data_IF_985013450469
#
_entry.id   IF_985013450469
#
_cell.length_a   1.000
_cell.length_b   1.000
_cell.length_c   1.000
_cell.angle_alpha   90.00
_cell.angle_beta   90.00
_cell.angle_gamma   90.00
#
_symmetry.space_group_name_H-M   'P 1'
#
loop_
_entity.id
_entity.type
_entity.pdbx_description
1 polymer ?
2 non-polymer ?
3 non-polymer ?
4 water ?
#
# COMPACT_ATOMS: atom_id res chain seq x y z
N UNK A 19 33.84 -0.79 -5.64
CA UNK A 19 32.39 -0.80 -5.52
C UNK A 19 31.76 -1.69 -6.59
N UNK A 20 30.77 -2.51 -6.21
CA UNK A 20 29.97 -3.26 -7.17
C UNK A 20 29.27 -2.30 -8.13
N UNK A 21 29.19 -2.65 -9.41
CA UNK A 21 28.54 -1.82 -10.45
C UNK A 21 27.43 -2.66 -11.07
N UNK A 22 26.26 -2.03 -11.33
CA UNK A 22 25.15 -2.70 -12.03
C UNK A 22 24.59 -1.70 -13.05
N UNK A 23 24.66 -2.06 -14.36
CA UNK A 23 24.33 -1.18 -15.48
C UNK A 23 25.16 0.15 -15.46
N UNK A 24 26.44 0.04 -15.12
CA UNK A 24 27.35 1.18 -15.04
C UNK A 24 27.00 2.25 -14.01
N UNK A 25 26.20 1.87 -12.96
CA UNK A 25 25.84 2.72 -11.84
C UNK A 25 26.31 2.06 -10.55
N UNK A 26 26.92 2.84 -9.62
CA UNK A 26 27.42 2.25 -8.35
C UNK A 26 26.29 1.61 -7.55
N UNK A 27 26.52 0.36 -7.14
CA UNK A 27 25.62 -0.40 -6.32
C UNK A 27 26.48 -1.03 -5.21
N UNK A 28 26.77 -0.20 -4.21
CA UNK A 28 27.91 -0.33 -3.33
C UNK A 28 27.59 -0.88 -1.93
N UNK A 29 27.61 -2.21 -1.77
CA UNK A 29 26.98 -2.91 -0.63
C UNK A 29 27.92 -3.87 0.04
N UNK A 30 29.17 -3.94 -0.43
CA UNK A 30 30.04 -5.05 -0.08
C UNK A 30 30.86 -4.76 1.14
N UNK A 31 31.59 -5.76 1.65
CA UNK A 31 31.70 -7.14 1.14
C UNK A 31 30.62 -8.10 1.68
N UNK A 32 29.74 -7.63 2.60
CA UNK A 32 28.75 -8.54 3.18
C UNK A 32 27.83 -9.09 2.09
N UNK A 33 27.44 -8.24 1.13
CA UNK A 33 26.51 -8.63 0.07
C UNK A 33 27.18 -8.70 -1.28
N UNK A 34 27.12 -9.88 -1.93
CA UNK A 34 27.79 -10.13 -3.23
C UNK A 34 26.89 -10.78 -4.26
N UNK A 35 27.41 -10.95 -5.49
CA UNK A 35 26.75 -11.71 -6.56
C UNK A 35 25.40 -11.08 -6.88
N UNK A 36 25.40 -9.79 -7.21
CA UNK A 36 24.19 -9.01 -7.42
C UNK A 36 23.57 -9.28 -8.81
N UNK A 37 22.22 -9.35 -8.86
CA UNK A 37 21.45 -9.36 -10.10
C UNK A 37 20.45 -8.21 -10.07
N UNK A 38 20.31 -7.48 -11.18
CA UNK A 38 19.31 -6.42 -11.30
C UNK A 38 17.91 -7.07 -11.26
N UNK A 39 17.02 -6.56 -10.38
CA UNK A 39 15.61 -6.98 -10.30
C UNK A 39 14.74 -5.99 -11.06
N UNK A 40 14.84 -4.72 -10.70
CA UNK A 40 14.05 -3.64 -11.29
C UNK A 40 14.46 -2.29 -10.74
N UNK A 41 13.58 -1.28 -10.91
CA UNK A 41 13.80 0.05 -10.33
C UNK A 41 12.63 0.39 -9.40
N UNK A 42 12.97 0.80 -8.18
CA UNK A 42 12.00 1.11 -7.14
C UNK A 42 11.38 2.47 -7.33
N UNK A 43 11.22 3.23 -6.25
CA UNK A 43 10.46 4.47 -6.30
C UNK A 43 11.27 5.59 -6.93
N UNK A 44 12.45 5.91 -6.38
CA UNK A 44 13.55 6.44 -7.17
C UNK A 44 14.86 5.76 -6.74
N UNK A 45 15.15 4.65 -7.39
CA UNK A 45 16.45 4.00 -7.31
C UNK A 45 16.43 2.55 -7.73
N UNK A 46 17.61 1.99 -7.98
CA UNK A 46 17.77 0.61 -8.45
C UNK A 46 17.46 -0.42 -7.34
N UNK A 47 16.94 -1.62 -7.74
CA UNK A 47 16.72 -2.76 -6.84
C UNK A 47 17.48 -3.97 -7.42
N UNK A 48 18.21 -4.71 -6.55
CA UNK A 48 19.00 -5.88 -6.91
C UNK A 48 18.73 -7.00 -5.91
N UNK A 49 18.93 -8.26 -6.31
CA UNK A 49 19.15 -9.33 -5.34
C UNK A 49 20.65 -9.36 -5.09
N UNK A 50 21.04 -9.98 -4.00
CA UNK A 50 22.42 -10.12 -3.61
C UNK A 50 22.51 -11.29 -2.64
N UNK A 51 23.65 -11.97 -2.63
CA UNK A 51 23.95 -13.00 -1.67
C UNK A 51 24.46 -12.38 -0.35
N UNK A 52 23.78 -12.67 0.75
CA UNK A 52 24.17 -12.19 2.08
C UNK A 52 25.17 -13.18 2.65
N UNK A 53 26.46 -12.78 2.79
CA UNK A 53 27.50 -13.68 3.29
C UNK A 53 27.43 -13.96 4.80
N UNK A 54 26.59 -13.26 5.59
CA UNK A 54 26.46 -13.55 7.03
C UNK A 54 25.37 -14.60 7.23
N UNK A 55 24.16 -14.30 6.76
CA UNK A 55 22.98 -15.19 6.89
C UNK A 55 22.90 -16.24 5.77
N UNK A 56 23.80 -16.20 4.77
CA UNK A 56 23.89 -17.21 3.71
C UNK A 56 22.55 -17.40 2.94
N UNK A 57 21.84 -16.29 2.68
CA UNK A 57 20.61 -16.25 1.87
C UNK A 57 20.73 -15.13 0.85
N UNK A 58 19.99 -15.23 -0.24
CA UNK A 58 19.85 -14.10 -1.13
C UNK A 58 18.79 -13.18 -0.51
N UNK A 59 19.00 -11.87 -0.71
CA UNK A 59 18.22 -10.76 -0.12
C UNK A 59 17.92 -9.77 -1.19
N UNK A 60 16.93 -8.92 -0.94
CA UNK A 60 16.62 -7.80 -1.81
C UNK A 60 17.34 -6.57 -1.23
N UNK A 61 17.82 -5.68 -2.11
CA UNK A 61 18.48 -4.43 -1.71
C UNK A 61 18.04 -3.35 -2.65
N UNK A 62 17.49 -2.25 -2.12
CA UNK A 62 17.10 -1.12 -2.93
C UNK A 62 17.98 0.05 -2.59
N UNK A 63 18.58 0.65 -3.62
CA UNK A 63 19.43 1.84 -3.48
C UNK A 63 18.55 3.07 -3.58
N UNK A 64 18.61 3.94 -2.61
CA UNK A 64 17.84 5.17 -2.54
C UNK A 64 18.86 6.27 -2.58
N UNK A 65 18.65 7.26 -3.44
CA UNK A 65 19.52 8.43 -3.55
C UNK A 65 18.60 9.64 -3.36
N UNK A 66 18.21 9.94 -2.11
CA UNK A 66 17.16 10.96 -1.89
C UNK A 66 17.60 12.38 -1.58
N UNK A 67 18.89 12.66 -1.34
CA UNK A 67 19.23 13.81 -0.47
C UNK A 67 19.09 15.22 -1.08
N UNK A 68 19.01 15.31 -2.38
CA UNK A 68 18.86 16.62 -3.04
C UNK A 68 17.37 17.07 -3.06
N UNK A 69 16.42 16.11 -2.96
CA UNK A 69 14.97 16.36 -3.05
C UNK A 69 14.29 16.08 -1.71
N UNK A 70 13.69 17.13 -1.14
CA UNK A 70 13.07 17.10 0.19
C UNK A 70 11.97 16.01 0.29
N UNK A 71 11.24 15.78 -0.82
CA UNK A 71 10.13 14.81 -0.87
C UNK A 71 10.69 13.37 -0.86
N UNK A 72 11.79 13.08 -1.57
CA UNK A 72 12.45 11.78 -1.39
C UNK A 72 13.02 11.63 0.03
N UNK A 73 13.59 12.71 0.65
CA UNK A 73 14.06 12.64 2.04
C UNK A 73 12.95 12.28 3.00
N UNK A 74 11.82 12.98 2.90
CA UNK A 74 10.61 12.70 3.70
C UNK A 74 10.19 11.21 3.59
N UNK A 75 10.03 10.73 2.38
CA UNK A 75 9.54 9.37 2.12
C UNK A 75 10.50 8.33 2.62
N UNK A 76 11.82 8.55 2.39
CA UNK A 76 12.85 7.66 2.91
C UNK A 76 12.81 7.59 4.43
N UNK A 77 12.69 8.72 5.10
CA UNK A 77 12.69 8.72 6.56
C UNK A 77 11.41 8.07 7.09
N UNK A 78 10.23 8.35 6.50
CA UNK A 78 8.99 7.69 6.97
C UNK A 78 9.08 6.22 6.91
N UNK A 79 9.52 5.71 5.79
CA UNK A 79 9.60 4.29 5.57
C UNK A 79 10.55 3.64 6.53
N UNK A 80 11.74 4.24 6.68
CA UNK A 80 12.71 3.70 7.63
C UNK A 80 12.12 3.69 9.02
N UNK A 81 11.56 4.81 9.47
CA UNK A 81 11.04 4.89 10.84
C UNK A 81 9.90 3.84 11.08
N UNK A 82 8.98 3.73 10.14
CA UNK A 82 7.85 2.83 10.29
C UNK A 82 8.32 1.37 10.25
N UNK A 83 9.08 0.97 9.23
CA UNK A 83 9.46 -0.42 9.06
C UNK A 83 10.41 -0.91 10.15
N UNK A 84 11.21 -0.03 10.74
CA UNK A 84 12.03 -0.40 11.88
C UNK A 84 11.21 -0.60 13.15
N UNK A 85 10.09 0.14 13.32
CA UNK A 85 9.21 -0.08 14.48
C UNK A 85 8.29 -1.24 14.32
N UNK A 86 7.80 -1.51 13.11
CA UNK A 86 6.87 -2.60 12.88
C UNK A 86 7.54 -3.93 12.87
N UNK A 87 6.87 -4.92 13.44
CA UNK A 87 7.29 -6.31 13.34
C UNK A 87 6.09 -7.18 13.13
N UNK A 88 5.92 -7.69 11.91
CA UNK A 88 4.73 -8.46 11.55
C UNK A 88 4.99 -9.36 10.40
N UNK A 89 4.39 -10.55 10.44
CA UNK A 89 4.66 -11.54 9.37
C UNK A 89 4.22 -11.10 7.97
N UNK A 90 3.19 -10.25 7.90
CA UNK A 90 2.64 -9.75 6.64
C UNK A 90 3.07 -8.34 6.29
N UNK A 91 4.18 -7.85 6.88
CA UNK A 91 4.75 -6.57 6.63
C UNK A 91 6.25 -6.78 6.40
N UNK A 92 6.77 -6.22 5.28
CA UNK A 92 8.19 -6.41 4.99
C UNK A 92 9.03 -5.73 6.10
N UNK A 93 10.09 -6.36 6.51
CA UNK A 93 10.97 -5.74 7.48
C UNK A 93 12.14 -5.05 6.79
N UNK A 94 12.94 -4.38 7.54
CA UNK A 94 14.31 -3.99 7.12
C UNK A 94 15.27 -4.87 7.87
N UNK A 95 16.08 -5.63 7.15
CA UNK A 95 17.11 -6.48 7.69
C UNK A 95 18.41 -5.73 8.00
N UNK A 96 18.74 -4.74 7.17
CA UNK A 96 20.02 -4.05 7.29
C UNK A 96 19.89 -2.75 6.53
N UNK A 97 20.67 -1.73 6.88
CA UNK A 97 20.76 -0.50 6.09
C UNK A 97 22.20 -0.20 5.92
N UNK A 98 22.62 0.10 4.67
CA UNK A 98 24.00 0.35 4.31
C UNK A 98 24.11 1.81 3.91
N UNK A 99 25.06 2.51 4.49
CA UNK A 99 25.41 3.86 4.06
C UNK A 99 26.81 4.21 4.51
N UNK A 100 27.35 5.32 4.00
CA UNK A 100 28.70 5.75 4.31
C UNK A 100 28.84 6.02 5.84
N UNK A 101 30.05 5.97 6.40
CA UNK A 101 30.18 6.18 7.85
C UNK A 101 30.00 7.59 8.35
N UNK A 102 30.09 8.60 7.48
CA UNK A 102 29.87 10.00 7.85
C UNK A 102 28.75 10.63 7.03
N UNK A 103 28.09 11.69 7.57
CA UNK A 103 27.06 12.44 6.86
C UNK A 103 27.56 13.03 5.54
N UNK A 104 28.82 13.50 5.55
CA UNK A 104 29.50 14.13 4.41
C UNK A 104 29.64 13.16 3.25
N UNK A 105 30.06 11.91 3.55
CA UNK A 105 30.28 10.89 2.54
C UNK A 105 29.01 10.18 2.11
N UNK A 106 27.87 10.37 2.80
CA UNK A 106 26.66 9.64 2.55
C UNK A 106 25.89 10.29 1.41
N UNK A 107 25.87 9.64 0.24
CA UNK A 107 25.10 10.11 -0.93
C UNK A 107 23.94 9.18 -1.19
N UNK A 108 24.07 7.89 -0.82
CA UNK A 108 23.06 6.87 -1.09
C UNK A 108 22.75 6.09 0.19
N UNK A 109 21.58 5.51 0.28
CA UNK A 109 21.23 4.60 1.37
C UNK A 109 20.75 3.33 0.72
N UNK A 110 21.16 2.17 1.25
CA UNK A 110 20.70 0.88 0.72
C UNK A 110 19.91 0.16 1.80
N UNK A 111 18.70 -0.29 1.47
CA UNK A 111 17.79 -0.91 2.45
C UNK A 111 17.73 -2.34 2.07
N UNK A 112 18.07 -3.22 3.00
CA UNK A 112 18.16 -4.67 2.76
C UNK A 112 16.90 -5.33 3.34
N UNK A 113 16.22 -6.12 2.51
CA UNK A 113 14.96 -6.73 2.88
C UNK A 113 14.93 -8.17 2.41
N UNK A 114 14.06 -8.96 3.03
CA UNK A 114 13.82 -10.34 2.60
C UNK A 114 13.55 -10.37 1.12
N UNK A 115 14.14 -11.35 0.44
CA UNK A 115 13.90 -11.51 -0.96
C UNK A 115 12.56 -12.21 -1.12
N UNK A 116 11.69 -11.63 -1.93
CA UNK A 116 10.39 -12.26 -2.27
C UNK A 116 10.32 -12.54 -3.78
N UNK A 117 9.97 -13.79 -4.20
CA UNK A 117 9.97 -14.24 -5.63
C UNK A 117 9.21 -13.26 -6.54
N UNK A 118 8.02 -12.80 -6.11
CA UNK A 118 7.19 -12.03 -7.02
C UNK A 118 6.35 -11.01 -6.26
N UNK A 119 5.35 -10.46 -6.93
CA UNK A 119 4.43 -9.53 -6.29
C UNK A 119 3.05 -9.72 -6.91
N UNK A 120 2.02 -9.18 -6.32
CA UNK A 120 0.66 -9.47 -6.83
C UNK A 120 0.39 -8.81 -8.21
N UNK A 121 1.05 -7.69 -8.49
CA UNK A 121 0.96 -7.06 -9.84
C UNK A 121 1.42 -8.06 -10.93
N UNK A 122 2.61 -8.63 -10.73
CA UNK A 122 3.21 -9.58 -11.67
C UNK A 122 2.37 -10.84 -11.76
N UNK A 123 1.84 -11.31 -10.62
CA UNK A 123 1.03 -12.54 -10.65
C UNK A 123 -0.24 -12.30 -11.38
N UNK A 124 -0.89 -11.17 -11.16
CA UNK A 124 -2.17 -10.95 -11.79
C UNK A 124 -2.02 -10.77 -13.30
N UNK A 125 -0.86 -10.31 -13.75
CA UNK A 125 -0.66 -10.16 -15.17
C UNK A 125 -0.60 -11.54 -15.88
N UNK A 126 -0.14 -12.61 -15.16
CA UNK A 126 0.17 -13.91 -15.72
C UNK A 126 -0.66 -15.11 -15.19
N UNK A 127 -1.31 -15.02 -14.02
CA UNK A 127 -1.86 -16.21 -13.37
C UNK A 127 -3.31 -16.04 -12.97
N UNK A 128 -4.13 -17.01 -13.31
CA UNK A 128 -5.46 -17.12 -12.71
C UNK A 128 -5.29 -17.56 -11.24
N UNK A 129 -6.01 -16.92 -10.34
CA UNK A 129 -5.96 -17.27 -8.91
C UNK A 129 -7.16 -18.13 -8.62
N UNK A 130 -6.97 -19.28 -7.95
CA UNK A 130 -8.10 -20.06 -7.45
C UNK A 130 -8.80 -19.25 -6.35
N UNK A 131 -10.07 -19.56 -6.08
CA UNK A 131 -10.75 -18.91 -4.96
C UNK A 131 -9.97 -19.11 -3.63
N UNK A 132 -9.28 -20.29 -3.44
CA UNK A 132 -8.53 -20.47 -2.21
C UNK A 132 -7.34 -19.52 -2.11
N UNK A 133 -6.67 -19.27 -3.25
CA UNK A 133 -5.60 -18.26 -3.29
C UNK A 133 -6.09 -16.85 -3.01
N UNK A 134 -7.24 -16.46 -3.57
CA UNK A 134 -7.83 -15.13 -3.36
C UNK A 134 -8.15 -14.92 -1.87
N UNK A 135 -8.79 -15.93 -1.28
CA UNK A 135 -9.13 -15.92 0.14
C UNK A 135 -7.90 -15.74 1.03
N UNK A 136 -6.87 -16.56 0.81
CA UNK A 136 -5.64 -16.54 1.59
C UNK A 136 -4.87 -15.22 1.42
N UNK A 137 -4.76 -14.74 0.17
CA UNK A 137 -4.13 -13.44 -0.08
C UNK A 137 -4.88 -12.34 0.61
N UNK A 138 -6.22 -12.32 0.47
CA UNK A 138 -7.00 -11.25 1.12
C UNK A 138 -6.82 -11.33 2.65
N UNK A 139 -6.83 -12.57 3.20
CA UNK A 139 -6.65 -12.73 4.65
C UNK A 139 -5.33 -12.07 5.09
N UNK A 140 -4.24 -12.36 4.38
CA UNK A 140 -2.94 -11.87 4.75
C UNK A 140 -2.87 -10.34 4.64
N UNK A 141 -3.48 -9.81 3.59
CA UNK A 141 -3.52 -8.34 3.39
C UNK A 141 -4.18 -7.73 4.62
N UNK A 142 -5.35 -8.20 4.95
CA UNK A 142 -6.11 -7.61 6.07
C UNK A 142 -5.44 -7.83 7.44
N UNK A 143 -4.76 -8.97 7.60
CA UNK A 143 -4.02 -9.26 8.83
C UNK A 143 -2.90 -8.25 9.04
N UNK A 144 -2.11 -8.01 8.01
CA UNK A 144 -1.10 -6.97 8.02
C UNK A 144 -1.71 -5.60 8.23
N UNK A 145 -2.78 -5.31 7.52
CA UNK A 145 -3.50 -4.01 7.67
C UNK A 145 -4.04 -3.79 9.07
N UNK A 146 -4.48 -4.84 9.73
CA UNK A 146 -4.97 -4.71 11.11
C UNK A 146 -3.88 -4.15 11.96
N UNK A 147 -2.69 -4.72 11.83
CA UNK A 147 -1.54 -4.28 12.60
C UNK A 147 -1.19 -2.83 12.26
N UNK A 148 -1.13 -2.48 10.97
CA UNK A 148 -0.78 -1.09 10.57
C UNK A 148 -1.77 -0.10 11.16
N UNK A 149 -3.04 -0.37 10.98
CA UNK A 149 -4.11 0.49 11.51
C UNK A 149 -4.11 0.57 13.03
N UNK A 150 -3.74 -0.52 13.71
CA UNK A 150 -3.70 -0.55 15.18
C UNK A 150 -2.58 0.40 15.73
N UNK A 151 -1.61 0.71 14.87
CA UNK A 151 -0.52 1.62 15.15
C UNK A 151 -0.88 3.05 14.78
N UNK A 152 -2.14 3.28 14.41
CA UNK A 152 -2.69 4.59 13.97
C UNK A 152 -1.98 5.09 12.70
N UNK A 153 -1.46 4.15 11.86
CA UNK A 153 -0.80 4.49 10.59
C UNK A 153 -1.73 4.11 9.44
N UNK A 154 -1.68 4.92 8.38
CA UNK A 154 -2.34 4.70 7.12
C UNK A 154 -1.27 4.38 6.08
N UNK A 155 -1.43 3.30 5.31
CA UNK A 155 -0.48 2.98 4.29
C UNK A 155 -0.57 4.02 3.16
N UNK A 156 -1.79 4.21 2.66
CA UNK A 156 -2.13 5.24 1.65
C UNK A 156 -1.59 4.95 0.24
N UNK A 157 -1.01 3.78 -0.02
CA UNK A 157 -0.70 3.41 -1.42
C UNK A 157 -0.77 1.90 -1.64
N UNK A 158 -1.78 1.29 -1.07
CA UNK A 158 -1.99 -0.16 -1.27
C UNK A 158 -2.43 -0.41 -2.73
N UNK A 159 -1.74 -1.34 -3.37
CA UNK A 159 -1.92 -1.73 -4.78
C UNK A 159 -1.17 -3.04 -5.00
N UNK A 160 -1.50 -3.82 -6.06
CA UNK A 160 -0.86 -5.14 -6.23
C UNK A 160 0.68 -5.11 -6.19
N UNK A 161 1.32 -4.05 -6.72
CA UNK A 161 2.79 -4.04 -6.82
C UNK A 161 3.45 -3.81 -5.45
N UNK A 162 2.67 -3.37 -4.46
CA UNK A 162 3.14 -3.22 -3.08
C UNK A 162 2.83 -4.42 -2.20
N UNK A 163 2.41 -5.53 -2.81
CA UNK A 163 2.16 -6.77 -2.10
C UNK A 163 3.13 -7.81 -2.63
N UNK A 164 4.15 -8.09 -1.84
CA UNK A 164 5.19 -9.05 -2.25
C UNK A 164 4.76 -10.51 -1.87
N UNK A 165 5.07 -11.49 -2.71
CA UNK A 165 4.77 -12.87 -2.47
C UNK A 165 5.99 -13.78 -2.72
N UNK A 166 6.11 -14.79 -1.93
CA UNK A 166 7.18 -15.77 -2.09
C UNK A 166 6.61 -17.07 -2.73
N UNK A 167 7.43 -18.17 -2.82
CA UNK A 167 7.05 -19.35 -3.63
C UNK A 167 5.94 -20.13 -2.97
N UNK A 168 5.73 -19.95 -1.67
CA UNK A 168 4.65 -20.62 -0.96
C UNK A 168 3.51 -19.64 -0.68
N UNK A 169 3.46 -18.54 -1.42
CA UNK A 169 2.33 -17.59 -1.35
C UNK A 169 2.16 -16.86 0.01
N UNK A 170 3.23 -16.75 0.79
CA UNK A 170 3.27 -15.80 1.91
C UNK A 170 3.33 -14.40 1.33
N UNK A 171 2.52 -13.50 1.91
CA UNK A 171 2.35 -12.18 1.42
C UNK A 171 2.87 -11.15 2.44
N UNK A 172 3.59 -10.14 1.94
CA UNK A 172 4.08 -9.02 2.75
C UNK A 172 3.81 -7.68 2.09
N UNK A 173 3.24 -6.77 2.90
CA UNK A 173 2.98 -5.41 2.48
C UNK A 173 4.24 -4.66 2.49
N UNK A 174 4.54 -3.91 1.43
CA UNK A 174 5.71 -3.09 1.35
C UNK A 174 5.38 -1.63 0.97
N UNK A 175 6.42 -0.77 1.06
CA UNK A 175 6.49 0.61 0.64
C UNK A 175 5.66 1.51 1.50
N UNK A 176 6.24 1.98 2.56
CA UNK A 176 5.61 2.86 3.50
C UNK A 176 6.04 4.32 3.31
N UNK A 177 6.57 4.67 2.15
CA UNK A 177 7.03 6.03 1.89
C UNK A 177 5.91 7.05 1.84
N UNK A 178 4.68 6.62 1.51
CA UNK A 178 3.56 7.53 1.37
C UNK A 178 2.64 7.47 2.60
N UNK A 179 3.03 6.73 3.65
CA UNK A 179 2.23 6.60 4.84
C UNK A 179 2.07 7.89 5.65
N UNK A 180 1.01 7.92 6.47
CA UNK A 180 0.74 9.01 7.40
C UNK A 180 0.16 8.46 8.68
N UNK A 181 0.24 9.23 9.72
CA UNK A 181 -0.51 8.99 10.94
C UNK A 181 -1.93 9.42 10.70
N UNK A 182 -2.89 8.58 11.08
CA UNK A 182 -4.29 8.89 10.90
C UNK A 182 -4.69 10.21 11.61
N UNK A 183 -5.61 10.95 11.01
CA UNK A 183 -6.03 12.20 11.58
C UNK A 183 -7.44 12.50 11.11
N UNK A 184 -8.43 11.73 11.62
CA UNK A 184 -9.80 11.86 11.09
C UNK A 184 -10.46 13.22 11.25
N UNK A 185 -10.08 13.99 12.30
CA UNK A 185 -10.69 15.30 12.57
C UNK A 185 -10.24 16.35 11.60
N UNK A 186 -9.13 16.11 10.85
CA UNK A 186 -8.62 17.05 9.87
C UNK A 186 -8.62 16.42 8.47
N UNK A 187 -9.62 15.63 8.16
CA UNK A 187 -9.66 14.97 6.85
C UNK A 187 -10.34 15.81 5.75
N UNK A 188 -11.09 16.86 6.13
CA UNK A 188 -12.00 17.46 5.17
C UNK A 188 -11.24 18.45 4.30
N UNK A 189 -11.57 18.47 3.01
CA UNK A 189 -11.02 19.46 2.07
C UNK A 189 -12.05 19.68 0.93
N UNK A 190 -11.64 20.42 -0.08
CA UNK A 190 -12.49 20.78 -1.20
C UNK A 190 -12.39 19.77 -2.33
N UNK A 191 -13.05 20.13 -3.41
CA UNK A 191 -13.30 19.28 -4.56
C UNK A 191 -12.13 19.30 -5.53
N UNK A 192 -11.76 18.11 -6.04
CA UNK A 192 -10.74 17.86 -7.08
C UNK A 192 -9.39 18.45 -6.69
N UNK A 193 -9.04 18.35 -5.42
CA UNK A 193 -7.71 18.85 -5.01
C UNK A 193 -6.72 17.75 -4.76
N UNK A 194 -7.13 16.54 -4.40
CA UNK A 194 -6.24 15.65 -3.65
C UNK A 194 -5.84 14.47 -4.53
N UNK A 195 -4.61 13.95 -4.33
CA UNK A 195 -3.97 12.90 -5.10
C UNK A 195 -3.28 12.06 -4.04
N UNK A 196 -4.08 11.32 -3.27
CA UNK A 196 -3.61 10.31 -2.36
C UNK A 196 -3.70 9.02 -3.13
N UNK A 197 -2.82 8.04 -2.85
CA UNK A 197 -2.84 6.76 -3.51
C UNK A 197 -2.51 6.84 -5.04
N UNK A 198 -2.48 5.66 -5.63
CA UNK A 198 -2.25 5.50 -7.06
C UNK A 198 -3.66 5.51 -7.60
N UNK A 199 -3.89 6.13 -8.78
CA UNK A 199 -5.26 6.42 -9.25
C UNK A 199 -6.29 5.26 -9.20
N UNK A 200 -5.95 4.12 -9.74
CA UNK A 200 -6.90 3.02 -9.85
C UNK A 200 -7.36 2.60 -8.44
N UNK A 201 -6.59 2.89 -7.40
CA UNK A 201 -6.87 2.38 -6.02
C UNK A 201 -7.35 3.46 -5.06
N UNK A 202 -7.73 4.63 -5.62
CA UNK A 202 -8.07 5.85 -4.92
C UNK A 202 -9.57 5.93 -4.65
N UNK A 203 -9.95 6.13 -3.40
CA UNK A 203 -11.32 6.10 -2.96
C UNK A 203 -12.05 7.33 -3.52
N UNK A 204 -13.38 7.22 -3.73
CA UNK A 204 -14.11 8.33 -4.38
C UNK A 204 -13.97 9.64 -3.65
N UNK A 205 -14.00 9.58 -2.30
CA UNK A 205 -13.92 10.76 -1.43
C UNK A 205 -12.64 11.59 -1.63
N UNK A 206 -11.54 11.00 -2.10
CA UNK A 206 -10.30 11.73 -2.41
C UNK A 206 -10.60 12.84 -3.42
N UNK A 207 -11.45 12.54 -4.41
CA UNK A 207 -11.76 13.50 -5.44
C UNK A 207 -12.82 14.50 -5.01
N UNK A 208 -13.55 14.23 -3.93
CA UNK A 208 -14.68 15.00 -3.51
C UNK A 208 -14.40 15.88 -2.32
N UNK A 209 -13.91 15.31 -1.22
CA UNK A 209 -13.81 16.08 0.04
C UNK A 209 -12.84 15.53 1.12
N UNK A 210 -11.88 14.65 0.74
CA UNK A 210 -11.04 13.93 1.71
C UNK A 210 -9.60 14.11 1.39
N UNK A 211 -8.82 14.39 2.43
CA UNK A 211 -7.36 14.40 2.36
C UNK A 211 -6.70 13.01 2.50
N UNK A 212 -7.48 11.94 2.68
CA UNK A 212 -6.92 10.61 2.86
C UNK A 212 -6.28 10.37 4.20
N UNK A 213 -6.82 10.99 5.25
CA UNK A 213 -6.28 10.85 6.62
C UNK A 213 -7.11 9.93 7.50
N UNK A 214 -7.98 9.11 6.93
CA UNK A 214 -8.74 8.13 7.71
C UNK A 214 -8.48 6.73 7.20
N UNK A 215 -8.60 5.76 8.12
CA UNK A 215 -8.36 4.32 7.78
C UNK A 215 -9.19 3.78 6.63
N UNK A 216 -10.39 4.33 6.39
CA UNK A 216 -11.25 3.96 5.28
C UNK A 216 -10.60 4.12 3.92
N UNK A 217 -9.51 4.93 3.80
CA UNK A 217 -8.81 5.10 2.53
C UNK A 217 -8.14 3.78 2.11
N UNK A 218 -7.57 3.09 3.09
CA UNK A 218 -6.88 1.83 2.82
C UNK A 218 -7.85 0.72 2.52
N UNK A 219 -9.02 0.71 3.20
CA UNK A 219 -10.02 -0.34 2.95
C UNK A 219 -10.50 -0.25 1.52
N UNK A 220 -10.73 0.96 1.00
CA UNK A 220 -11.11 1.10 -0.42
C UNK A 220 -10.07 0.43 -1.30
N UNK A 221 -8.80 0.72 -1.09
CA UNK A 221 -7.77 0.15 -1.91
C UNK A 221 -7.78 -1.36 -1.84
N UNK A 222 -7.98 -1.94 -0.64
CA UNK A 222 -8.06 -3.40 -0.51
C UNK A 222 -9.24 -3.94 -1.30
N UNK A 223 -10.38 -3.26 -1.25
CA UNK A 223 -11.53 -3.64 -2.06
C UNK A 223 -11.17 -3.71 -3.54
N UNK A 224 -10.45 -2.68 -4.04
CA UNK A 224 -10.02 -2.63 -5.43
C UNK A 224 -9.10 -3.84 -5.79
N UNK A 225 -8.24 -4.19 -4.87
CA UNK A 225 -7.31 -5.32 -5.03
C UNK A 225 -8.08 -6.62 -5.04
N UNK A 226 -9.08 -6.78 -4.15
CA UNK A 226 -9.89 -7.99 -4.16
C UNK A 226 -10.64 -8.11 -5.52
N UNK A 227 -11.31 -7.05 -5.97
CA UNK A 227 -11.95 -7.04 -7.31
C UNK A 227 -10.96 -7.49 -8.39
N UNK A 228 -9.72 -6.96 -8.33
CA UNK A 228 -8.70 -7.26 -9.32
C UNK A 228 -8.23 -8.73 -9.29
N UNK A 229 -8.14 -9.31 -8.08
CA UNK A 229 -7.88 -10.77 -7.91
C UNK A 229 -8.98 -11.63 -8.54
N UNK A 230 -10.23 -11.17 -8.48
CA UNK A 230 -11.33 -11.92 -9.01
C UNK A 230 -11.31 -12.04 -10.55
N UNK A 231 -10.82 -11.03 -11.28
CA UNK A 231 -10.91 -10.98 -12.74
C UNK A 231 -9.58 -10.78 -13.48
N UNK A 232 -8.49 -10.54 -12.77
CA UNK A 232 -7.19 -10.15 -13.34
C UNK A 232 -7.22 -8.84 -14.10
N UNK A 233 -8.20 -7.98 -13.81
CA UNK A 233 -8.26 -6.69 -14.47
C UNK A 233 -8.57 -5.67 -13.39
N UNK A 234 -7.98 -4.47 -13.42
CA UNK A 234 -8.42 -3.44 -12.44
C UNK A 234 -9.91 -3.10 -12.60
N UNK A 235 -10.60 -2.94 -11.51
CA UNK A 235 -12.03 -2.68 -11.51
C UNK A 235 -12.36 -1.28 -11.95
N UNK A 236 -11.53 -0.32 -11.57
CA UNK A 236 -11.76 1.11 -11.86
C UNK A 236 -10.59 1.73 -12.62
N UNK A 237 -10.37 1.32 -13.90
CA UNK A 237 -9.18 1.78 -14.62
C UNK A 237 -9.31 3.16 -15.26
N UNK A 238 -9.36 4.18 -14.42
CA UNK A 238 -9.43 5.55 -14.91
C UNK A 238 -8.21 5.83 -15.79
N UNK A 239 -8.44 6.51 -16.91
CA UNK A 239 -7.39 6.75 -17.94
C UNK A 239 -6.51 7.90 -17.50
N UNK A 240 -7.00 8.68 -16.52
CA UNK A 240 -6.36 9.88 -16.05
C UNK A 240 -7.17 10.32 -14.76
N UNK A 241 -6.68 11.30 -14.04
CA UNK A 241 -7.19 11.65 -12.67
C UNK A 241 -8.70 11.91 -12.57
N UNK A 242 -9.15 12.66 -13.52
CA UNK A 242 -10.56 13.07 -13.58
C UNK A 242 -11.44 11.86 -13.97
N UNK A 243 -10.94 10.97 -14.79
CA UNK A 243 -11.72 9.83 -15.25
C UNK A 243 -12.07 8.82 -14.07
N UNK A 244 -11.30 8.84 -13.00
CA UNK A 244 -11.38 7.83 -11.91
C UNK A 244 -12.76 7.81 -11.27
N UNK A 245 -13.30 9.00 -10.89
CA UNK A 245 -14.72 9.09 -10.50
C UNK A 245 -15.72 8.50 -11.45
N UNK A 246 -15.57 8.71 -12.77
CA UNK A 246 -16.49 8.19 -13.81
C UNK A 246 -16.58 6.64 -13.66
N UNK A 247 -15.43 6.01 -13.45
CA UNK A 247 -15.37 4.58 -13.40
C UNK A 247 -16.07 4.09 -12.08
N UNK A 248 -15.80 4.74 -10.98
CA UNK A 248 -16.37 4.35 -9.67
C UNK A 248 -17.89 4.46 -9.70
N UNK A 249 -18.38 5.61 -10.12
CA UNK A 249 -19.82 5.83 -10.18
C UNK A 249 -20.47 4.94 -11.26
N UNK A 250 -19.76 4.64 -12.32
CA UNK A 250 -20.23 3.71 -13.35
C UNK A 250 -20.63 2.34 -12.81
N UNK A 251 -19.96 1.86 -11.76
CA UNK A 251 -20.26 0.59 -11.15
C UNK A 251 -21.15 0.72 -9.91
N UNK A 252 -20.82 1.64 -8.99
CA UNK A 252 -21.60 1.81 -7.76
C UNK A 252 -22.95 2.43 -8.04
N UNK A 253 -23.08 3.17 -9.14
CA UNK A 253 -24.28 3.91 -9.41
C UNK A 253 -24.29 5.22 -8.66
N UNK A 254 -25.36 5.99 -8.84
CA UNK A 254 -25.52 7.27 -8.22
C UNK A 254 -25.55 7.17 -6.72
N UNK A 255 -24.84 7.99 -5.96
CA UNK A 255 -25.04 7.97 -4.50
C UNK A 255 -26.42 8.32 -4.03
N UNK A 256 -26.81 7.71 -2.89
CA UNK A 256 -28.08 7.98 -2.24
C UNK A 256 -28.12 9.40 -1.71
N UNK A 257 -29.31 9.87 -1.43
CA UNK A 257 -29.50 11.15 -0.76
C UNK A 257 -28.72 11.22 0.54
N UNK A 258 -28.78 10.15 1.35
CA UNK A 258 -28.09 10.15 2.65
C UNK A 258 -26.58 10.35 2.46
N UNK A 259 -26.03 9.65 1.50
CA UNK A 259 -24.63 9.74 1.19
C UNK A 259 -24.24 11.09 0.62
N UNK A 260 -25.12 11.70 -0.19
CA UNK A 260 -24.84 13.06 -0.64
C UNK A 260 -24.95 14.03 0.51
N UNK A 261 -25.93 13.86 1.39
CA UNK A 261 -26.05 14.75 2.55
C UNK A 261 -24.81 14.78 3.45
N UNK A 262 -23.97 13.72 3.43
CA UNK A 262 -22.69 13.72 4.12
C UNK A 262 -21.63 14.57 3.45
N UNK A 263 -21.79 14.99 2.19
CA UNK A 263 -20.85 15.85 1.52
C UNK A 263 -21.34 17.31 1.65
N UNK A 264 -20.79 18.05 2.57
CA UNK A 264 -21.31 19.40 2.80
C UNK A 264 -20.73 20.42 1.79
N UNK A 265 -19.53 20.16 1.30
CA UNK A 265 -18.95 21.05 0.35
C UNK A 265 -19.82 21.15 -0.94
N UNK A 266 -20.18 22.38 -1.36
CA UNK A 266 -21.12 22.63 -2.45
C UNK A 266 -20.58 22.22 -3.82
N UNK A 267 -19.31 22.52 -4.12
CA UNK A 267 -18.72 22.16 -5.44
C UNK A 267 -18.83 20.63 -5.63
N UNK A 268 -18.46 19.87 -4.62
CA UNK A 268 -18.50 18.41 -4.65
C UNK A 268 -19.92 17.89 -4.74
N UNK A 269 -20.82 18.40 -3.86
CA UNK A 269 -22.20 17.98 -3.86
C UNK A 269 -22.89 18.26 -5.19
N UNK A 270 -22.72 19.49 -5.71
CA UNK A 270 -23.39 19.95 -6.90
C UNK A 270 -22.86 19.24 -8.16
N UNK A 271 -21.56 18.90 -8.18
CA UNK A 271 -21.05 18.02 -9.22
C UNK A 271 -21.83 16.71 -9.23
N UNK A 272 -21.94 16.06 -8.09
CA UNK A 272 -22.64 14.79 -8.07
C UNK A 272 -24.11 14.91 -8.48
N UNK A 273 -24.75 15.97 -8.01
CA UNK A 273 -26.12 16.23 -8.37
C UNK A 273 -26.36 16.54 -9.86
N UNK A 274 -25.33 17.03 -10.57
CA UNK A 274 -25.37 17.34 -11.96
C UNK A 274 -25.41 16.15 -12.86
N UNK A 275 -25.02 14.98 -12.36
CA UNK A 275 -24.85 13.77 -13.18
C UNK A 275 -26.21 13.14 -13.43
N UNK A 276 -26.38 12.55 -14.61
CA UNK A 276 -27.56 11.69 -14.82
C UNK A 276 -27.58 10.50 -13.86
N UNK A 277 -28.78 10.00 -13.55
CA UNK A 277 -28.88 8.76 -12.74
C UNK A 277 -28.08 7.63 -13.36
N UNK A 278 -27.39 6.84 -12.53
CA UNK A 278 -26.63 5.65 -12.94
C UNK A 278 -27.06 4.57 -11.97
N UNK A 279 -27.47 3.41 -12.50
CA UNK A 279 -27.77 2.27 -11.64
C UNK A 279 -26.51 1.53 -11.26
N UNK A 280 -26.58 0.92 -10.11
CA UNK A 280 -25.55 0.01 -9.63
C UNK A 280 -25.43 -1.19 -10.57
N UNK A 281 -24.18 -1.53 -10.89
CA UNK A 281 -23.89 -2.75 -11.63
C UNK A 281 -23.77 -3.89 -10.57
N UNK A 282 -24.59 -4.97 -10.61
CA UNK A 282 -24.48 -6.03 -9.57
C UNK A 282 -23.15 -6.75 -9.63
N UNK A 283 -22.57 -7.02 -8.48
CA UNK A 283 -21.24 -7.61 -8.42
C UNK A 283 -21.26 -8.98 -9.09
N UNK A 284 -22.38 -9.72 -8.96
CA UNK A 284 -22.47 -11.07 -9.53
C UNK A 284 -22.50 -11.07 -11.06
N UNK A 285 -22.78 -9.91 -11.71
CA UNK A 285 -22.69 -9.78 -13.18
C UNK A 285 -21.31 -9.44 -13.62
N UNK A 286 -20.59 -8.64 -12.82
CA UNK A 286 -19.22 -8.31 -13.11
C UNK A 286 -18.35 -9.47 -12.84
N UNK A 287 -18.66 -10.27 -11.80
CA UNK A 287 -17.81 -11.37 -11.33
C UNK A 287 -18.66 -12.66 -11.23
N UNK A 288 -19.08 -13.18 -12.39
CA UNK A 288 -20.00 -14.34 -12.38
C UNK A 288 -19.41 -15.64 -11.82
N UNK A 289 -18.07 -15.79 -11.85
CA UNK A 289 -17.38 -16.96 -11.28
C UNK A 289 -17.00 -16.80 -9.79
N UNK A 290 -17.19 -15.59 -9.20
CA UNK A 290 -16.80 -15.39 -7.83
C UNK A 290 -17.69 -16.03 -6.77
N UNK A 291 -17.04 -16.39 -5.66
CA UNK A 291 -17.67 -16.86 -4.44
C UNK A 291 -18.62 -15.77 -3.95
N UNK A 292 -19.83 -16.15 -3.59
CA UNK A 292 -20.83 -15.14 -3.19
C UNK A 292 -20.42 -14.41 -1.89
N UNK A 293 -19.73 -15.13 -0.97
CA UNK A 293 -19.20 -14.48 0.24
C UNK A 293 -18.13 -13.46 -0.07
N UNK A 294 -17.27 -13.74 -1.05
CA UNK A 294 -16.27 -12.77 -1.48
C UNK A 294 -16.95 -11.49 -2.02
N UNK A 295 -18.03 -11.63 -2.82
CA UNK A 295 -18.75 -10.47 -3.35
C UNK A 295 -19.48 -9.69 -2.26
N UNK A 296 -19.96 -10.36 -1.21
CA UNK A 296 -20.56 -9.63 -0.09
C UNK A 296 -19.49 -8.77 0.59
N UNK A 297 -18.31 -9.34 0.84
CA UNK A 297 -17.23 -8.54 1.44
C UNK A 297 -16.77 -7.39 0.51
N UNK A 298 -16.62 -7.67 -0.77
CA UNK A 298 -16.24 -6.68 -1.76
C UNK A 298 -17.19 -5.48 -1.70
N UNK A 299 -18.50 -5.74 -1.68
CA UNK A 299 -19.52 -4.70 -1.60
C UNK A 299 -19.28 -3.82 -0.40
N UNK A 300 -18.98 -4.44 0.72
CA UNK A 300 -18.75 -3.73 1.97
C UNK A 300 -17.46 -2.92 2.02
N UNK A 301 -16.41 -3.38 1.34
CA UNK A 301 -15.18 -2.60 1.22
C UNK A 301 -15.33 -1.48 0.18
N UNK A 302 -16.11 -1.68 -0.88
CA UNK A 302 -16.35 -0.66 -1.88
C UNK A 302 -17.65 0.10 -1.70
N UNK A 303 -17.91 0.49 -0.47
CA UNK A 303 -19.00 1.38 -0.11
C UNK A 303 -18.58 2.80 -0.41
N UNK A 304 -19.49 3.57 -1.03
CA UNK A 304 -19.21 4.93 -1.46
C UNK A 304 -18.95 5.77 -0.24
N UNK A 305 -19.78 5.63 0.76
CA UNK A 305 -19.72 6.48 1.95
C UNK A 305 -18.60 5.94 2.87
N UNK A 306 -17.50 6.68 3.08
CA UNK A 306 -16.41 6.12 3.89
C UNK A 306 -16.78 5.81 5.33
N UNK A 307 -17.77 6.52 5.89
CA UNK A 307 -18.27 6.21 7.23
C UNK A 307 -18.99 4.86 7.30
N UNK A 308 -19.58 4.41 6.21
CA UNK A 308 -20.32 3.13 6.18
C UNK A 308 -19.42 2.00 5.74
N UNK A 309 -18.22 2.30 5.23
CA UNK A 309 -17.30 1.31 4.74
C UNK A 309 -16.86 0.40 5.88
N UNK A 310 -16.72 -0.87 5.60
CA UNK A 310 -16.29 -1.84 6.61
C UNK A 310 -14.90 -1.53 7.12
N UNK A 311 -14.61 -1.81 8.42
CA UNK A 311 -13.28 -1.59 8.99
C UNK A 311 -12.51 -2.89 8.97
N UNK A 312 -11.20 -2.79 9.13
CA UNK A 312 -10.29 -3.94 8.97
C UNK A 312 -10.64 -5.09 9.88
N UNK A 313 -10.95 -4.81 11.15
CA UNK A 313 -11.32 -5.89 12.04
C UNK A 313 -12.65 -6.57 11.69
N UNK A 314 -13.64 -5.80 11.20
CA UNK A 314 -14.88 -6.40 10.65
C UNK A 314 -14.65 -7.24 9.44
N UNK A 315 -13.79 -6.76 8.55
CA UNK A 315 -13.48 -7.48 7.34
C UNK A 315 -12.87 -8.85 7.72
N UNK A 316 -11.92 -8.88 8.64
CA UNK A 316 -11.33 -10.17 9.06
C UNK A 316 -12.37 -11.16 9.59
N UNK A 317 -13.41 -10.65 10.30
CA UNK A 317 -14.49 -11.44 10.89
C UNK A 317 -15.56 -11.80 9.88
N UNK A 318 -15.43 -11.41 8.60
CA UNK A 318 -16.45 -11.68 7.58
C UNK A 318 -16.50 -13.15 7.23
N UNK A 319 -17.71 -13.74 6.99
CA UNK A 319 -17.77 -15.17 6.58
C UNK A 319 -16.80 -15.63 5.50
N UNK A 320 -16.46 -14.78 4.51
CA UNK A 320 -15.57 -15.21 3.46
C UNK A 320 -14.25 -15.71 4.04
N UNK A 321 -13.79 -15.09 5.18
CA UNK A 321 -12.48 -15.38 5.78
C UNK A 321 -12.51 -16.35 6.97
N UNK A 322 -13.63 -17.05 7.17
CA UNK A 322 -13.90 -17.91 8.33
C UNK A 322 -12.89 -19.03 8.50
N UNK A 323 -12.30 -19.53 7.40
CA UNK A 323 -11.33 -20.64 7.52
C UNK A 323 -10.02 -20.16 8.16
N UNK A 324 -9.75 -18.85 8.12
CA UNK A 324 -8.52 -18.25 8.64
C UNK A 324 -8.69 -17.42 9.88
N UNK A 325 -9.87 -16.87 10.09
CA UNK A 325 -10.01 -15.86 11.13
C UNK A 325 -9.72 -16.36 12.51
N UNK A 326 -8.87 -15.64 13.21
CA UNK A 326 -8.46 -16.03 14.57
C UNK A 326 -7.85 -14.76 15.21
N UNK A 327 -8.67 -13.96 15.92
CA UNK A 327 -8.17 -12.65 16.41
C UNK A 327 -6.99 -12.75 17.34
N UNK A 328 -6.85 -13.88 18.06
CA UNK A 328 -5.67 -14.13 18.91
C UNK A 328 -4.41 -14.33 18.12
N UNK A 329 -4.51 -14.62 16.81
CA UNK A 329 -3.35 -14.76 15.95
C UNK A 329 -3.33 -13.66 14.91
N UNK A 330 -3.91 -12.49 15.23
CA UNK A 330 -3.94 -11.33 14.36
C UNK A 330 -3.49 -10.18 15.22
N UNK A 331 -2.18 -10.13 15.42
CA UNK A 331 -1.63 -9.18 16.40
C UNK A 331 -1.74 -7.72 16.05
N UNK A 332 -1.69 -6.91 17.10
CA UNK A 332 -1.69 -5.47 17.01
C UNK A 332 -0.37 -4.90 17.46
N UNK A 333 -0.16 -3.64 17.10
CA UNK A 333 1.08 -2.93 17.45
C UNK A 333 1.14 -2.59 18.95
N UNK A 334 2.31 -2.75 19.57
CA UNK A 334 2.42 -2.44 21.02
C UNK A 334 2.40 -0.96 21.28
N UNK A 335 2.96 -0.20 20.30
CA UNK A 335 3.33 1.20 20.38
C UNK A 335 2.78 1.90 19.12
N UNK A 336 1.51 2.35 19.16
CA UNK A 336 1.03 3.30 18.12
C UNK A 336 1.86 4.57 17.97
N UNK A 337 1.91 5.05 16.75
CA UNK A 337 2.72 6.20 16.34
C UNK A 337 1.95 7.45 16.68
N UNK A 346 10.54 20.49 7.91
CA UNK A 346 11.96 20.25 8.17
C UNK A 346 12.72 20.25 6.84
N UNK A 347 13.76 21.07 6.67
CA UNK A 347 14.45 21.05 5.37
C UNK A 347 15.26 19.78 5.17
N UNK A 348 15.62 19.51 3.91
CA UNK A 348 16.36 18.31 3.51
C UNK A 348 17.70 18.09 4.27
N UNK A 349 18.37 19.17 4.78
CA UNK A 349 19.62 19.02 5.50
C UNK A 349 19.40 18.41 6.87
N UNK A 350 18.34 18.85 7.55
CA UNK A 350 17.95 18.23 8.82
C UNK A 350 17.43 16.79 8.54
N UNK A 351 16.69 16.55 7.41
CA UNK A 351 16.19 15.20 7.12
C UNK A 351 17.33 14.23 6.80
N UNK A 352 18.43 14.70 6.16
CA UNK A 352 19.64 13.86 6.01
C UNK A 352 20.21 13.44 7.35
N UNK A 353 20.24 14.36 8.32
CA UNK A 353 20.73 14.08 9.68
C UNK A 353 19.87 13.12 10.39
N UNK A 354 18.54 13.21 10.19
CA UNK A 354 17.63 12.31 10.84
C UNK A 354 17.74 10.91 10.20
N UNK A 355 17.90 10.85 8.88
CA UNK A 355 18.12 9.58 8.16
C UNK A 355 19.48 8.97 8.63
N UNK A 356 20.51 9.80 8.80
CA UNK A 356 21.79 9.35 9.36
C UNK A 356 21.64 8.73 10.76
N UNK A 357 20.93 9.45 11.67
CA UNK A 357 20.65 8.96 13.02
C UNK A 357 19.84 7.69 13.06
N UNK A 358 18.80 7.60 12.24
CA UNK A 358 17.89 6.46 12.19
C UNK A 358 18.58 5.20 11.68
N UNK A 359 19.65 5.36 10.88
CA UNK A 359 20.33 4.20 10.28
C UNK A 359 21.59 3.79 11.05
N UNK A 360 21.92 4.52 12.13
CA UNK A 360 23.15 4.33 12.86
C UNK A 360 23.26 2.95 13.51
N UNK A 361 22.12 2.32 13.88
CA UNK A 361 22.11 1.02 14.55
C UNK A 361 22.70 -0.09 13.70
N UNK A 362 22.81 0.11 12.38
CA UNK A 362 23.31 -0.90 11.46
C UNK A 362 24.79 -0.77 11.16
N UNK A 363 25.44 0.27 11.66
CA UNK A 363 26.89 0.44 11.50
C UNK A 363 27.65 -0.45 12.46
N UNK A 364 28.81 -1.00 12.03
CA UNK A 364 29.77 -1.58 13.00
C UNK A 364 30.05 -0.69 14.23
N UNK A 365 29.45 -1.05 15.36
CA UNK A 365 29.59 -0.27 16.59
C UNK A 365 28.63 -0.72 17.69
X LIG B 1 4.14 12.12 -0.39
X LIG B 1 3.43 11.22 0.55
X LIG B 1 3.77 11.79 -1.77
X LIG B 1 5.61 11.96 -0.21
X LIG B 1 3.79 13.51 -0.13
X LIG C 1 -3.04 10.53 -11.46
X LIG C 1 -2.31 9.45 -12.12
X LIG C 1 -4.50 10.18 -11.55
X LIG C 1 -2.81 11.88 -12.10
X LIG C 1 -2.63 10.62 -10.07
X LIG D 1 9.14 6.83 -2.79
X LIG D 1 8.24 5.28 -1.61
X LIG D 1 9.46 5.46 -1.05
X LIG D 1 10.08 4.87 0.05
X LIG D 1 11.37 5.26 0.39
X LIG D 1 12.02 6.26 -0.33
X LIG D 1 10.09 6.48 -1.78
X LIG D 1 9.31 7.75 -3.74
X LIG D 1 8.03 6.10 -2.67
X LIG D 1 11.38 6.86 -1.40
X LIG D 1 12.20 8.10 -2.31
X LIG D 1 7.50 4.64 -1.33
X LIG D 1 9.57 4.09 0.61
X LIG D 1 11.87 4.80 1.24
X LIG D 1 13.03 6.58 -0.06
X LIG D 1 8.72 7.76 -4.57
X LIG D 1 10.17 8.29 -3.76
X LIG E 1 11.75 -8.06 -3.70
X LIG E 1 11.93 -7.84 -1.57
X LIG E 1 11.72 -6.58 -2.02
X LIG E 1 11.61 -5.36 -1.35
X LIG E 1 11.40 -4.20 -2.10
X LIG E 1 11.29 -4.26 -3.49
X LIG E 1 11.60 -6.67 -3.42
X LIG E 1 11.74 -8.61 -4.91
X LIG E 1 11.96 -8.76 -2.59
X LIG E 1 11.38 -5.48 -4.13
X LIG E 1 11.23 -5.53 -5.86
X LIG E 1 12.06 -8.16 -0.61
X LIG E 1 11.70 -5.32 -0.28
X LIG E 1 11.31 -3.24 -1.59
X LIG E 1 11.10 -3.35 -4.06
X LIG E 1 11.55 -9.61 -5.01
X LIG E 1 11.65 -8.02 -5.72
#
# INVERSE_FOLDING_TARGET
MAHHHHHHMAAAAAAGAGPEMVRGQVFDVGPRYTNLSYIGEGAYGMVCSAYDNVNKVRVAIKKISPFEHQTYCQRTLREIKILLRFRHENIIGINDIIRAPTIEQMKDVYIVQDLMETDLYKLLKTQHLSNDHICYFLYQILRGLKYIHSANVLHRDLKPSNLLLNTTCDLKICDFGLARVADPDHDHTGFLTEYVATRWYRAPEIMLNSKGYTKSIDIWSVGCILAEMLSNRPIFPGKHYLDQLNHILGILGSPSQEDLNCIINLKARNYLLSLPHKNKVPWNRLFPNADSKALDLLDKMLTFNPHKRIEVEQALAHPYLEQYYDPSDEPIAEAPFKFDMELDDLPKEKLKELIFEETARFQPGYRS
SO4 S O1 O2 O3 O4
SO4 S O1 O2 O3 O4
EQT C2 N4 C5 C6 C7 C8 C11 N1 N3 C9 CL1 H12 H15 H16 H17 H14 H13
EQT C2 N4 C5 C6 C7 C8 C11 N1 N3 C9 CL1 H12 H15 H16 H17 H14 H13
#
